data_IF_274868675710
#
_entry.id   IF_274868675710
#
_cell.length_a   1.000
_cell.length_b   1.000
_cell.length_c   1.000
_cell.angle_alpha   90.00
_cell.angle_beta   90.00
_cell.angle_gamma   90.00
#
_symmetry.space_group_name_H-M   'P 1'
#
loop_
_entity.id
_entity.type
_entity.pdbx_description
1 polymer ?
#
# COMPACT_ATOMS: atom_id res chain seq x y z
N UNK A 1 -15.03 13.22 -24.20
CA UNK A 1 -13.91 12.50 -22.97
C UNK A 1 -13.68 12.94 -21.98
N UNK A 2 -14.89 13.26 -21.27
CA UNK A 2 -14.70 13.88 -19.96
C UNK A 2 -13.50 13.79 -18.74
N UNK A 3 -12.26 14.94 -18.95
CA UNK A 3 -11.33 15.03 -17.74
C UNK A 3 -12.03 15.78 -16.26
N UNK A 4 -13.19 14.37 -15.85
CA UNK A 4 -13.47 14.68 -14.26
C UNK A 4 -12.40 15.85 -13.74
N UNK A 5 -12.62 16.77 -13.18
CA UNK A 5 -11.30 18.06 -12.94
C UNK A 5 -10.86 17.24 -11.16
N UNK A 6 -9.64 17.46 -11.13
CA UNK A 6 -8.72 17.05 -10.46
C UNK A 6 -9.30 17.97 -8.60
N UNK A 7 -9.94 18.85 -8.92
CA UNK A 7 -10.61 19.29 -7.97
C UNK A 7 -11.42 18.73 -6.84
N UNK A 8 -12.15 17.92 -7.33
CA UNK A 8 -12.64 16.71 -6.79
C UNK A 8 -11.97 16.03 -5.81
N UNK A 9 -11.07 15.69 -6.18
CA UNK A 9 -10.32 14.98 -5.31
C UNK A 9 -9.60 15.78 -4.21
N UNK A 10 -8.85 17.07 -4.17
CA UNK A 10 -8.51 17.71 -3.46
C UNK A 10 -9.62 17.87 -1.78
N UNK A 11 -11.24 17.96 -2.24
CA UNK A 11 -11.80 17.80 -0.80
C UNK A 11 -11.73 16.86 0.18
N UNK A 12 -10.81 16.19 -0.28
CA UNK A 12 -11.11 14.99 0.64
C UNK A 12 -9.96 13.89 1.14
N UNK A 13 -9.03 15.18 0.76
CA UNK A 13 -6.97 14.44 1.06
C UNK A 13 -7.13 14.75 2.59
N UNK A 14 -6.16 13.98 3.12
CA UNK A 14 -5.73 13.84 4.58
C UNK A 14 -4.82 14.87 4.22
N UNK A 15 -4.24 15.69 5.65
CA UNK A 15 -2.97 16.28 5.27
C UNK A 15 -2.06 15.36 5.43
N UNK A 16 -0.75 15.99 5.02
CA UNK A 16 0.67 14.96 4.90
C UNK A 16 1.38 14.20 6.84
N UNK A 17 0.89 15.22 7.28
CA UNK A 17 1.31 14.62 8.47
C UNK A 17 0.09 13.97 9.21
N UNK A 18 -0.72 14.20 8.80
CA UNK A 18 -2.33 13.15 9.46
C UNK A 18 -1.96 11.54 8.75
N UNK A 19 -1.88 12.10 7.41
CA UNK A 19 -1.61 10.82 6.45
C UNK A 19 -0.68 9.74 7.40
N UNK A 20 0.52 10.49 7.27
CA UNK A 20 1.75 9.37 7.83
C UNK A 20 1.54 8.97 9.19
N UNK A 21 1.05 9.61 10.04
CA UNK A 21 0.98 9.44 11.55
C UNK A 21 0.09 8.06 11.65
N UNK A 22 -1.24 7.94 11.03
CA UNK A 22 -2.20 7.30 10.14
C UNK A 22 -1.86 5.93 10.22
N UNK A 23 -1.14 6.17 8.72
CA UNK A 23 -0.26 4.92 8.18
C UNK A 23 0.44 3.96 9.41
N UNK A 24 1.52 4.79 9.97
CA UNK A 24 1.81 4.13 11.17
C UNK A 24 1.28 3.22 11.92
N UNK A 25 0.23 4.32 12.46
CA UNK A 25 -0.66 3.39 13.76
C UNK A 25 -1.19 2.33 12.94
N UNK A 26 -1.62 2.29 11.93
CA UNK A 26 -2.11 0.78 11.52
C UNK A 26 -1.42 -0.14 11.45
N UNK A 27 -0.15 0.29 10.72
CA UNK A 27 0.68 -1.01 10.71
C UNK A 27 1.34 -1.60 12.21
N UNK A 28 0.94 -0.91 13.26
CA UNK A 28 1.06 -1.74 14.40
C UNK A 28 0.15 -2.78 14.88
N UNK A 29 -0.91 -2.66 14.01
CA UNK A 29 -1.61 -4.45 13.59
C UNK A 29 -0.79 -5.16 12.76
N UNK A 30 -0.26 -4.99 11.98
CA UNK A 30 0.47 -6.25 11.14
C UNK A 30 1.58 -6.82 11.66
N UNK A 31 1.62 -8.07 11.02
CA UNK A 31 2.88 -9.31 11.67
C UNK A 31 4.46 -8.46 11.62
N UNK A 32 4.77 -8.66 12.28
CA UNK A 32 6.27 -8.14 12.79
C UNK A 32 7.66 -7.93 11.41
N UNK A 33 7.29 -8.49 10.64
CA UNK A 33 7.93 -8.34 9.37
C UNK A 33 7.77 -7.42 8.35
N UNK A 34 5.94 -7.36 8.43
CA UNK A 34 5.43 -6.23 7.36
C UNK A 34 5.45 -4.76 8.29
N UNK A 35 5.71 -5.35 8.74
CA UNK A 35 5.43 -3.50 9.77
C UNK A 35 6.86 -3.24 9.80
N UNK A 36 8.17 -4.15 9.93
CA UNK A 36 9.87 -3.80 9.76
C UNK A 36 9.23 -2.80 8.30
N UNK A 37 9.33 -3.33 8.02
CA UNK A 37 9.53 -3.49 6.07
C UNK A 37 8.89 -2.15 6.25
N UNK A 38 7.24 -1.62 6.22
CA UNK A 38 6.65 -0.71 5.70
C UNK A 38 6.60 0.48 6.17
N UNK A 39 7.20 -0.11 7.87
CA UNK A 39 7.71 1.64 8.46
C UNK A 39 8.98 2.08 8.22
N UNK A 40 9.49 1.39 7.67
CA UNK A 40 11.14 2.17 6.70
C UNK A 40 10.54 2.38 5.40
N UNK A 41 9.90 1.93 4.85
CA UNK A 41 9.20 2.50 3.08
C UNK A 41 8.60 3.68 3.70
N UNK A 42 7.72 3.63 4.90
CA UNK A 42 6.79 4.86 4.40
C UNK A 42 7.93 6.10 5.04
N UNK A 43 8.43 6.09 6.40
CA UNK A 43 9.55 7.37 6.94
C UNK A 43 10.55 7.48 5.29
N UNK A 44 11.25 6.57 4.49
CA UNK A 44 11.91 7.18 3.40
C UNK A 44 11.14 7.96 2.34
N UNK A 45 9.89 6.94 1.86
CA UNK A 45 9.23 7.99 0.83
C UNK A 45 8.62 9.42 1.19
N UNK A 46 7.97 9.77 2.78
CA UNK A 46 7.79 10.60 2.91
C UNK A 46 8.84 11.74 3.18
N UNK A 47 9.90 11.26 3.56
CA UNK A 47 11.17 11.99 3.79
C UNK A 47 11.41 12.73 1.98
N UNK A 48 12.02 11.78 1.09
CA UNK A 48 11.54 12.15 -0.15
C UNK A 48 10.87 12.64 -0.38
N UNK A 49 9.29 12.99 -0.66
CA UNK A 49 8.82 13.63 -0.74
C UNK A 49 8.44 15.29 0.37
N UNK A 50 9.14 15.25 1.41
CA UNK A 50 9.75 16.71 1.63
C UNK A 50 9.54 17.66 1.40
N UNK A 51 10.46 17.91 0.24
CA UNK A 51 11.15 19.17 -0.45
C UNK A 51 10.18 18.89 -2.13
N UNK A 52 9.59 18.56 -2.25
CA UNK A 52 8.55 18.05 -3.66
C UNK A 52 7.93 19.48 -3.22
N UNK A 53 7.99 20.65 -4.77
CA UNK A 53 6.95 21.74 -4.60
C UNK A 53 6.15 21.76 -5.72
N UNK A 54 6.23 20.78 -6.66
CA UNK A 54 5.12 20.33 -7.60
C UNK A 54 3.58 20.32 -7.16
N UNK A 55 2.51 20.92 -7.04
CA UNK A 55 1.37 20.85 -6.10
C UNK A 55 0.26 19.24 -7.04
N UNK A 56 0.70 19.61 -8.32
CA UNK A 56 0.45 18.19 -8.87
C UNK A 56 1.00 16.79 -8.16
N UNK A 57 2.24 16.67 -8.54
CA UNK A 57 2.80 15.41 -7.40
C UNK A 57 2.31 15.18 -6.16
N UNK A 58 2.23 16.23 -5.10
CA UNK A 58 1.59 16.80 -3.87
C UNK A 58 0.47 15.94 -3.76
N UNK A 59 -0.21 16.39 -4.91
CA UNK A 59 -1.94 15.77 -4.77
C UNK A 59 -1.77 14.40 -5.12
N UNK A 60 -0.73 13.70 -6.05
CA UNK A 60 -0.69 12.58 -6.60
C UNK A 60 -0.19 11.38 -5.22
N UNK A 61 0.75 12.18 -4.91
CA UNK A 61 1.18 11.24 -3.30
C UNK A 61 0.06 11.16 -2.30
N UNK A 62 -0.49 12.04 -2.07
CA UNK A 62 -1.52 12.47 -1.32
C UNK A 62 -2.48 11.25 -1.30
N UNK A 63 -3.01 11.51 -2.46
CA UNK A 63 -4.18 10.06 -3.06
C UNK A 63 -3.68 8.70 -2.84
N UNK A 64 -2.61 8.69 -3.44
CA UNK A 64 -1.94 7.05 -3.27
C UNK A 64 -1.85 6.76 -2.07
N UNK A 65 -1.45 7.70 -1.37
CA UNK A 65 -0.94 7.05 0.64
C UNK A 65 -2.02 7.00 1.28
N UNK A 66 -3.45 7.53 0.78
CA UNK A 66 -5.03 7.62 1.27
C UNK A 66 -5.62 6.13 0.87
N UNK A 67 -5.46 5.91 -0.71
CA UNK A 67 -5.71 4.59 -1.14
C UNK A 67 -4.98 3.48 -0.57
N UNK A 68 -3.26 3.44 -0.38
CA UNK A 68 -2.79 2.48 0.36
C UNK A 68 -2.85 2.35 1.98
N UNK A 69 -4.02 3.40 2.45
CA UNK A 69 -3.94 3.84 4.50
C UNK A 69 -5.65 2.44 4.38
N UNK A 70 -6.75 2.67 3.59
CA UNK A 70 -7.24 2.09 3.19
C UNK A 70 -7.45 0.83 3.18
N UNK A 71 -6.59 0.60 2.38
CA UNK A 71 -6.20 -1.08 1.43
C UNK A 71 -5.72 -1.68 3.13
N UNK A 72 -4.97 -1.27 4.13
CA UNK A 72 -4.41 -1.48 4.98
C UNK A 72 -5.60 -1.95 6.30
N UNK A 73 -6.20 -0.45 6.21
CA UNK A 73 -7.33 -0.99 7.17
C UNK A 73 -8.31 -1.79 7.04
N UNK A 74 -8.36 -2.45 6.07
CA UNK A 74 -9.30 -3.21 5.42
C UNK A 74 -8.59 -4.62 5.47
N UNK A 75 -7.52 -4.63 5.15
CA UNK A 75 -6.86 -6.31 5.44
C UNK A 75 -6.60 -6.34 6.75
N UNK A 76 -6.08 -5.84 8.24
CA UNK A 76 -6.33 -5.63 8.97
C UNK A 76 -7.44 -5.76 10.04
N UNK A 77 -8.97 -5.58 9.55
CA UNK A 77 -10.04 -5.32 9.72
C UNK A 77 -10.47 -6.80 9.56
N UNK A 78 -10.39 -7.28 8.42
CA UNK A 78 -10.63 -8.69 7.82
C UNK A 78 -9.95 -9.88 8.88
N UNK A 79 -8.59 -9.17 9.08
CA UNK A 79 -7.32 -10.44 10.07
C UNK A 79 -8.19 -10.57 11.34
N UNK A 80 -8.93 -9.06 11.67
CA UNK A 80 -9.17 -9.82 13.22
C UNK A 80 -10.71 -10.13 13.20
N UNK A 81 -11.39 -10.09 12.64
CA UNK A 81 -13.00 -11.18 12.12
C UNK A 81 -12.61 -12.24 12.18
N UNK A 82 -11.99 -12.85 11.62
CA UNK A 82 -11.36 -14.47 10.95
C UNK A 82 -11.42 -15.02 12.35
N UNK A 83 -11.13 -14.74 13.52
CA UNK A 83 -10.78 -15.19 14.73
C UNK A 83 -12.42 -15.74 15.19
N UNK A 84 -13.32 -15.39 14.65
CA UNK A 84 -14.81 -16.13 15.40
C UNK A 84 -15.20 -17.04 14.98
N UNK A 85 -14.85 -17.62 13.64
CA UNK A 85 -15.02 -18.22 12.98
C UNK A 85 -14.38 -19.89 13.09
N UNK A 86 -14.96 -21.18 13.66
CA UNK A 86 -14.09 -22.28 13.65
C UNK A 86 -13.57 -23.02 12.73
N UNK A 87 -12.91 -22.41 11.48
CA UNK A 87 -11.84 -22.72 10.42
C UNK A 87 -10.61 -21.76 10.68
N UNK A 88 -9.52 -21.94 10.91
CA UNK A 88 -8.42 -21.57 10.96
C UNK A 88 -8.16 -21.19 9.50
N UNK A 89 -8.35 -20.05 9.30
CA UNK A 89 -8.71 -19.37 7.80
C UNK A 89 -7.01 -18.47 8.00
N UNK A 90 -6.26 -18.47 7.54
CA UNK A 90 -5.05 -18.17 7.39
C UNK A 90 -5.21 -16.28 6.90
N UNK A 91 -4.70 -15.95 7.72
CA UNK A 91 -4.91 -14.21 7.75
C UNK A 91 -3.82 -13.90 6.31
N UNK A 92 -4.22 -13.45 5.00
CA UNK A 92 -3.80 -13.26 4.08
C UNK A 92 -3.52 -11.82 3.66
N UNK A 93 -2.15 -11.19 4.09
CA UNK A 93 -2.10 -10.14 3.78
C UNK A 93 -1.56 -9.78 1.90
N UNK A 94 -2.00 -8.43 2.12
CA UNK A 94 -2.16 -8.45 0.01
C UNK A 94 -2.99 -8.63 -0.99
N UNK A 95 -3.06 -7.77 -2.01
CA UNK A 95 -3.97 -8.11 -3.51
C UNK A 95 -3.30 -9.42 -4.32
N UNK A 96 -3.85 -9.43 -5.00
CA UNK A 96 -3.29 -10.33 -6.29
C UNK A 96 -3.59 -9.26 -7.16
N UNK A 97 -2.18 -9.02 -7.65
CA UNK A 97 -2.01 -8.11 -8.90
C UNK A 97 -2.90 -8.28 -10.03
N UNK A 98 -3.66 -7.60 -10.87
CA UNK A 98 -4.63 -7.34 -12.00
C UNK A 98 -3.77 -6.93 -13.26
N UNK A 99 -4.46 -8.50 -13.95
CA UNK A 99 -3.61 -8.37 -15.23
C UNK A 99 -3.50 -6.88 -16.00
N UNK A 100 -4.61 -6.13 -15.67
CA UNK A 100 -3.94 -4.70 -16.60
C UNK A 100 -2.82 -3.32 -16.10
N UNK A 101 -2.53 -4.15 -14.76
CA UNK A 101 -1.25 -3.48 -13.91
C UNK A 101 0.11 -4.19 -14.26
N UNK A 102 0.06 -5.28 -14.77
CA UNK A 102 1.14 -6.35 -15.05
C UNK A 102 1.63 -5.52 -16.65
N UNK A 103 0.75 -5.38 -17.58
CA UNK A 103 0.47 -5.03 -18.97
C UNK A 103 1.60 -3.71 -18.90
N UNK A 104 1.52 -2.88 -17.86
CA UNK A 104 2.28 -1.70 -17.46
C UNK A 104 3.65 -1.86 -16.99
N UNK A 105 4.54 -2.82 -16.53
CA UNK A 105 5.50 -3.17 -16.59
C UNK A 105 6.23 -3.39 -17.23
N UNK A 106 7.59 -3.00 -17.12
CA UNK A 106 8.72 -3.37 -18.37
C UNK A 106 8.86 -4.84 -17.78
N UNK A 107 9.92 -5.12 -19.05
CA UNK A 107 10.44 -6.78 -19.03
C UNK A 107 11.27 -6.95 -17.94
N UNK A 108 11.90 -6.09 -17.82
CA UNK A 108 12.85 -6.06 -16.36
C UNK A 108 12.35 -6.55 -14.94
N UNK A 109 10.93 -5.36 -14.69
CA UNK A 109 9.98 -5.35 -13.98
C UNK A 109 9.58 -6.91 -13.35
N UNK A 110 9.15 -7.31 -14.85
CA UNK A 110 8.57 -8.83 -14.82
C UNK A 110 9.31 -9.68 -14.22
N UNK A 111 10.84 -9.98 -15.04
CA UNK A 111 11.64 -10.04 -14.32
C UNK A 111 11.93 -10.66 -12.97
N UNK A 112 11.91 -9.31 -12.79
CA UNK A 112 12.08 -8.96 -11.23
C UNK A 112 11.22 -9.85 -10.43
N UNK A 113 10.06 -9.77 -10.81
CA UNK A 113 8.62 -10.06 -9.66
C UNK A 113 8.74 -11.93 -10.05
N UNK A 114 9.29 -12.21 -11.16
CA UNK A 114 9.21 -13.68 -11.28
C UNK A 114 10.22 -14.09 -10.51
N UNK A 115 11.17 -13.49 -10.67
CA UNK A 115 12.54 -14.18 -9.36
C UNK A 115 11.78 -14.01 -8.22
N UNK A 116 11.71 -13.28 -7.90
CA UNK A 116 11.12 -12.97 -6.66
C UNK A 116 9.84 -14.56 -6.44
N UNK A 117 8.75 -14.41 -6.97
CA UNK A 117 7.68 -15.07 -7.09
C UNK A 117 8.09 -16.83 -6.52
N UNK A 118 9.25 -17.11 -7.64
CA UNK A 118 10.13 -17.92 -7.16
C UNK A 118 10.89 -18.08 -5.99
N UNK A 119 11.47 -17.65 -5.46
CA UNK A 119 12.29 -17.47 -3.83
C UNK A 119 11.33 -17.62 -2.93
N UNK A 120 10.10 -16.76 -3.28
CA UNK A 120 9.25 -16.91 -2.20
C UNK A 120 8.22 -18.90 -2.35
N UNK A 121 8.34 -19.10 -3.02
CA UNK A 121 7.83 -20.30 -3.13
C UNK A 121 8.83 -21.26 -2.61
N UNK A 122 9.91 -21.66 -2.86
CA UNK A 122 11.21 -22.34 -2.35
C UNK A 122 11.20 -22.04 -1.26
N UNK A 123 11.33 -21.07 -0.31
CA UNK A 123 11.28 -20.87 0.55
C UNK A 123 10.20 -20.86 1.76
N UNK A 124 9.02 -21.59 1.43
CA UNK A 124 7.73 -22.22 1.88
C UNK A 124 7.70 -23.16 1.87
N UNK A 125 8.73 -24.39 1.28
CA UNK A 125 8.61 -25.59 1.01
C UNK A 125 9.94 -26.26 1.72
#
# INVERSE_FOLDING_TARGET
>A
MASKPLISSTKNLLPPLILYRKILRIHRYLPLPLRSLGDDYVKSEFRRHKDVTNPLHIIGFLNQWQVYLKDIEQQVANSTNSTNSTSSKEVKFGKKIESDVLEKFNEQQIGQLYTLRNETKLAIK
#
